data_IF_187474893758
#
_entry.id   IF_187474893758
#
_cell.length_a   1.000
_cell.length_b   1.000
_cell.length_c   1.000
_cell.angle_alpha   90.00
_cell.angle_beta   90.00
_cell.angle_gamma   90.00
#
_symmetry.space_group_name_H-M   'P 1'
#
loop_
_entity.id
_entity.type
_entity.pdbx_description
1 polymer ?
#
# COMPACT_ATOMS: atom_id res chain seq x y z
N UNK A 1 -3.21 12.76 -24.87
CA UNK A 1 -3.78 11.58 -23.46
C UNK A 1 -2.47 11.75 -22.86
N UNK A 2 -2.36 11.79 -21.59
CA UNK A 2 -1.16 12.12 -20.44
C UNK A 2 -0.77 10.54 -21.08
N UNK A 3 0.84 10.41 -20.66
CA UNK A 3 1.60 9.20 -20.89
C UNK A 3 1.63 8.87 -19.47
N UNK A 4 1.08 9.50 -18.51
CA UNK A 4 1.32 9.26 -17.29
C UNK A 4 0.91 7.61 -16.91
N UNK A 5 1.70 6.20 -16.13
CA UNK A 5 0.93 5.62 -15.87
C UNK A 5 0.07 5.58 -15.05
N UNK A 6 -1.05 4.86 -15.01
CA UNK A 6 -2.04 4.43 -13.53
C UNK A 6 -1.79 4.04 -12.77
N UNK A 7 -2.39 3.84 -11.26
CA UNK A 7 -1.87 3.81 -9.90
C UNK A 7 -1.74 2.03 -9.99
N UNK A 8 -2.70 1.35 -11.10
CA UNK A 8 -2.70 -0.13 -11.10
C UNK A 8 -1.66 -0.67 -11.80
N UNK A 9 -1.33 0.20 -12.92
CA UNK A 9 0.13 -0.74 -13.83
C UNK A 9 1.37 0.07 -13.10
N UNK A 10 1.21 1.54 -12.32
CA UNK A 10 2.28 1.47 -10.93
C UNK A 10 2.44 0.61 -9.98
N UNK A 11 1.19 -0.05 -9.47
CA UNK A 11 1.56 -0.93 -8.75
C UNK A 11 1.98 -2.42 -9.24
N UNK A 12 1.11 -3.00 -10.28
CA UNK A 12 2.06 -3.89 -10.96
C UNK A 12 3.69 -4.07 -11.58
N UNK A 13 4.27 -2.63 -11.31
CA UNK A 13 5.60 -2.22 -11.49
C UNK A 13 6.12 -2.75 -10.12
N UNK A 14 5.45 -1.95 -9.10
CA UNK A 14 6.35 -2.29 -8.17
C UNK A 14 6.16 -4.23 -7.58
N UNK A 15 4.97 -4.15 -7.72
CA UNK A 15 4.65 -6.19 -7.63
C UNK A 15 6.09 -7.01 -8.19
N UNK A 16 6.50 -6.45 -9.52
CA UNK A 16 7.81 -6.75 -10.23
C UNK A 16 8.95 -6.78 -9.57
N UNK A 17 9.12 -5.14 -9.32
CA UNK A 17 10.07 -5.26 -8.92
C UNK A 17 10.46 -5.69 -7.33
N UNK A 18 9.43 -5.99 -6.82
CA UNK A 18 9.43 -6.45 -4.98
C UNK A 18 10.30 -8.16 -5.30
N UNK A 19 9.78 -8.51 -6.22
CA UNK A 19 10.04 -10.20 -6.81
C UNK A 19 11.17 -10.05 -6.83
N UNK A 20 11.61 -9.64 -8.32
CA UNK A 20 13.50 -9.56 -8.54
C UNK A 20 13.74 -8.98 -7.43
N UNK A 21 13.43 -7.95 -6.70
CA UNK A 21 14.76 -7.45 -6.09
C UNK A 21 15.07 -8.49 -4.58
N UNK A 22 13.72 -9.59 -4.43
CA UNK A 22 14.05 -10.66 -3.19
C UNK A 22 14.80 -11.48 -3.94
N UNK A 23 14.91 -11.99 -5.17
CA UNK A 23 15.36 -12.66 -6.10
C UNK A 23 17.04 -12.64 -6.08
N UNK A 24 17.30 -11.08 -5.60
CA UNK A 24 18.54 -10.74 -5.81
C UNK A 24 19.42 -10.29 -4.71
N UNK A 25 18.02 -10.68 -3.78
CA UNK A 25 18.86 -10.12 -2.23
C UNK A 25 19.04 -8.72 -2.01
N UNK A 26 17.83 -7.85 -2.30
CA UNK A 26 17.85 -6.40 -2.26
C UNK A 26 16.81 -5.95 -1.26
N UNK A 27 17.23 -6.38 0.15
CA UNK A 27 16.27 -6.95 0.75
C UNK A 27 15.23 -5.04 1.21
N UNK A 28 15.99 -4.37 1.57
CA UNK A 28 15.03 -3.02 1.87
C UNK A 28 14.13 -2.29 0.53
N UNK A 29 14.60 -2.19 -0.48
CA UNK A 29 13.96 -1.63 -1.77
C UNK A 29 13.27 -2.75 -2.08
N UNK A 30 13.73 -3.77 -1.70
CA UNK A 30 12.26 -4.91 -1.82
C UNK A 30 10.59 -5.09 -1.28
N UNK A 31 11.00 -4.31 0.02
CA UNK A 31 10.41 -3.78 1.37
C UNK A 31 9.51 -2.48 0.82
N UNK A 32 10.10 -1.80 0.46
CA UNK A 32 9.65 -0.35 -0.34
C UNK A 32 9.07 -0.73 -1.38
N UNK A 33 9.08 -1.76 -2.53
CA UNK A 33 7.85 -1.79 -3.52
C UNK A 33 7.33 -2.10 -3.02
N UNK A 34 7.27 -3.40 -2.22
CA UNK A 34 5.97 -4.66 -1.53
C UNK A 34 5.39 -3.26 -0.94
N UNK A 35 5.33 -2.53 -0.23
CA UNK A 35 4.66 -1.33 0.54
C UNK A 35 3.84 -0.12 -0.73
N UNK A 36 4.78 0.22 -1.72
CA UNK A 36 4.08 1.03 -2.66
C UNK A 36 2.91 0.05 -3.55
N UNK A 37 3.55 -1.23 -3.95
CA UNK A 37 2.51 -1.78 -4.50
C UNK A 37 1.47 -2.02 -3.72
N UNK A 38 1.19 -2.09 -2.41
CA UNK A 38 -0.05 -1.90 -1.79
C UNK A 38 -0.88 -0.55 -2.10
N UNK A 39 0.18 0.73 -1.61
CA UNK A 39 -0.46 1.97 -1.56
C UNK A 39 -1.10 2.16 -2.62
N UNK A 40 -0.71 1.90 -4.02
CA UNK A 40 -1.05 2.09 -5.34
C UNK A 40 -2.25 1.59 -5.44
N UNK A 41 -2.47 -0.21 -5.41
CA UNK A 41 -3.91 -0.73 -5.10
C UNK A 41 -4.93 0.11 -4.04
N UNK A 42 -4.31 0.77 -3.10
CA UNK A 42 -5.35 1.83 -2.54
C UNK A 42 -6.07 3.00 -3.49
N UNK A 43 -4.85 3.19 -3.91
CA UNK A 43 -5.43 4.78 -4.50
C UNK A 43 -5.96 4.75 -5.59
N UNK A 44 -5.95 3.68 -6.58
CA UNK A 44 -6.38 2.65 -7.84
C UNK A 44 -7.74 2.90 -7.41
N UNK A 45 -8.13 1.71 -6.14
CA UNK A 45 -9.47 1.50 -5.50
C UNK A 45 -10.51 3.04 -5.08
N UNK A 46 -9.65 3.47 -4.33
CA UNK A 46 -10.56 4.64 -4.32
C UNK A 46 -10.86 6.07 -5.36
N UNK A 47 -9.87 5.95 -6.19
CA UNK A 47 -10.20 6.84 -7.31
C UNK A 47 -11.04 6.00 -8.71
N UNK A 48 -10.94 5.51 -8.69
CA UNK A 48 -11.73 4.22 -10.00
C UNK A 48 -12.62 3.38 -9.73
N UNK A 49 -12.77 2.76 -8.44
CA UNK A 49 -14.21 2.05 -8.08
C UNK A 49 -14.86 2.60 -6.97
N UNK A 50 -14.72 3.38 -5.82
CA UNK A 50 -15.18 4.04 -4.69
C UNK A 50 -15.26 5.51 -5.79
N UNK A 51 -14.54 6.14 -6.34
CA UNK A 51 -15.14 7.45 -7.43
C UNK A 51 -15.40 8.30 -6.23
N UNK A 52 -13.81 8.35 -5.16
CA UNK A 52 -13.55 9.82 -4.67
C UNK A 52 -12.83 10.73 -5.51
N UNK A 53 -12.92 12.04 -5.16
CA UNK A 53 -12.33 13.19 -6.22
C UNK A 53 -11.66 13.39 -5.91
N UNK A 54 -10.33 13.51 -6.61
CA UNK A 54 -8.69 13.19 -6.36
C UNK A 54 -8.25 14.74 -6.15
N UNK A 55 -8.68 15.96 -6.60
CA UNK A 55 -8.73 17.48 -5.90
C UNK A 55 -8.90 17.49 -4.38
N UNK A 56 -10.14 16.85 -4.10
CA UNK A 56 -10.55 17.22 -2.75
C UNK A 56 -9.55 15.94 -1.73
N UNK A 57 -9.28 14.91 -2.19
CA UNK A 57 -8.53 14.21 -1.82
C UNK A 57 -7.21 14.91 -1.09
N UNK A 58 -6.67 15.50 -2.22
CA UNK A 58 -5.36 16.47 -2.00
C UNK A 58 -5.11 17.27 -0.89
N UNK A 59 -6.51 18.09 -0.96
CA UNK A 59 -6.83 18.92 -0.64
C UNK A 59 -6.72 18.48 1.13
N UNK A 60 -7.43 17.46 1.27
CA UNK A 60 -7.79 16.77 2.56
C UNK A 60 -6.66 16.47 3.02
N UNK A 61 -5.62 15.74 2.23
CA UNK A 61 -4.43 15.35 2.73
C UNK A 61 -3.89 16.54 2.98
N UNK A 62 -3.63 17.70 2.63
CA UNK A 62 -2.59 18.63 3.39
C UNK A 62 -3.43 19.92 4.13
N UNK A 63 -4.38 19.79 4.41
CA UNK A 63 -5.44 20.64 5.65
C UNK A 63 -4.87 19.71 6.75
N UNK A 64 -5.10 18.62 6.50
CA UNK A 64 -5.10 17.59 7.79
C UNK A 64 -3.68 17.51 8.46
N UNK A 65 -2.61 18.13 7.55
CA UNK A 65 -0.85 17.69 7.70
C UNK A 65 -0.52 16.30 7.72
N UNK A 66 -1.65 15.37 6.83
CA UNK A 66 -1.27 14.04 6.80
C UNK A 66 -0.55 13.35 5.20
N UNK A 67 -0.20 12.11 5.74
CA UNK A 67 0.55 11.13 4.22
C UNK A 67 -0.57 11.30 3.53
N UNK A 68 -0.32 10.65 2.38
CA UNK A 68 -1.11 10.31 1.26
C UNK A 68 -1.32 8.83 1.58
N UNK A 69 -0.40 8.17 2.38
CA UNK A 69 -0.46 6.83 2.42
C UNK A 69 -1.18 6.49 3.99
N UNK A 70 -1.70 7.34 4.80
CA UNK A 70 -2.20 7.64 6.04
C UNK A 70 -3.80 7.68 5.12
N UNK A 71 -4.15 8.88 4.37
CA UNK A 71 -4.88 9.44 4.41
C UNK A 71 -5.61 8.31 3.60
N UNK A 72 -4.94 7.88 2.63
CA UNK A 72 -5.51 6.44 1.51
C UNK A 72 -6.53 5.08 2.49
N UNK A 73 -5.11 5.03 3.29
CA UNK A 73 -5.39 3.70 4.13
C UNK A 73 -6.91 4.07 5.23
N UNK A 74 -6.76 5.08 6.20
CA UNK A 74 -7.78 5.60 6.51
C UNK A 74 -9.33 5.75 5.57
N UNK A 75 -9.75 6.28 4.22
CA UNK A 75 -10.56 5.97 3.71
C UNK A 75 -10.88 4.53 2.84
N UNK A 76 -9.99 3.59 3.14
CA UNK A 76 -9.79 2.47 2.61
C UNK A 76 -10.80 1.26 3.64
N UNK A 77 -9.88 2.03 4.74
CA UNK A 77 -10.83 1.28 6.24
C UNK A 77 -12.03 1.46 6.29
N UNK A 78 -12.71 3.10 5.98
CA UNK A 78 -13.99 3.28 5.92
C UNK A 78 -15.11 1.95 5.17
N UNK A 79 -14.41 2.08 3.86
CA UNK A 79 -15.07 1.42 2.77
C UNK A 79 -15.31 -0.13 3.08
N UNK A 80 -14.20 -1.08 3.68
CA UNK A 80 -13.98 -2.27 3.99
C UNK A 80 -14.84 -2.23 5.37
N UNK A 81 -15.12 -0.94 6.25
CA UNK A 81 -15.78 -1.11 7.17
C UNK A 81 -17.73 -1.47 7.28
N UNK A 82 -17.79 -1.34 5.82
CA UNK A 82 -19.06 -0.65 5.14
C UNK A 82 -19.77 -2.38 4.20
N UNK A 83 -18.53 -3.07 4.48
CA UNK A 83 -18.70 -4.31 3.60
C UNK A 83 -18.22 -5.29 4.39
N UNK A 84 -17.83 -5.22 5.74
CA UNK A 84 -17.32 -6.77 6.67
C UNK A 84 -16.56 -5.82 7.55
N UNK A 85 -17.01 -6.00 9.12
CA UNK A 85 -15.85 -5.72 9.94
C UNK A 85 -14.91 -6.38 10.59
N UNK A 86 -14.79 -8.26 10.40
CA UNK A 86 -13.94 -8.94 10.08
C UNK A 86 -12.66 -8.38 9.30
N UNK A 87 -12.72 -8.00 8.13
CA UNK A 87 -11.81 -7.96 7.12
C UNK A 87 -11.43 -6.07 7.52
N UNK A 88 -12.04 -5.78 7.76
CA UNK A 88 -12.07 -4.26 8.57
C UNK A 88 -11.09 -4.23 9.97
N UNK A 89 -11.02 -5.20 10.58
CA UNK A 89 -10.31 -5.47 11.79
C UNK A 89 -8.83 -5.92 11.49
N UNK A 90 -9.19 -6.86 10.71
CA UNK A 90 -7.84 -7.61 9.90
C UNK A 90 -6.66 -6.68 9.35
N UNK A 91 -7.81 -5.53 8.53
CA UNK A 91 -6.85 -4.58 7.92
C UNK A 91 -6.28 -3.54 8.72
N UNK A 92 -7.06 -3.20 9.76
CA UNK A 92 -6.51 -2.48 10.72
C UNK A 92 -5.06 -3.10 11.76
N UNK A 93 -4.90 -4.19 11.49
CA UNK A 93 -3.91 -5.18 12.00
C UNK A 93 -3.08 -4.78 11.13
N UNK A 94 -3.06 -5.22 10.08
CA UNK A 94 -2.42 -5.90 8.60
C UNK A 94 -1.38 -4.55 7.84
N UNK A 95 -1.82 -3.20 7.99
CA UNK A 95 -1.72 -2.39 7.34
C UNK A 95 -0.52 -1.58 7.96
N UNK A 96 -0.43 -1.26 9.53
CA UNK A 96 0.29 -0.86 10.30
C UNK A 96 1.86 -1.70 10.29
N UNK A 97 1.30 -2.92 10.38
CA UNK A 97 2.34 -3.72 10.57
C UNK A 97 3.45 -3.56 9.09
N UNK A 98 3.12 -3.65 7.87
CA UNK A 98 3.54 -3.66 6.41
C UNK A 98 4.46 -2.00 6.46
N UNK A 99 3.08 -1.38 7.12
CA UNK A 99 3.94 0.20 7.40
C UNK A 99 5.12 0.01 8.09
N UNK A 100 5.38 -0.36 9.11
CA UNK A 100 6.85 -0.37 10.03
C UNK A 100 7.42 -1.41 9.41
N UNK A 101 7.28 -2.06 8.80
CA UNK A 101 8.72 -3.08 7.82
C UNK A 101 9.38 -2.00 7.01
N UNK A 102 8.08 -0.93 6.53
CA UNK A 102 8.71 -0.07 5.13
C UNK A 102 9.37 0.73 6.13
N UNK A 103 9.13 1.45 7.25
CA UNK A 103 9.57 2.22 8.08
C UNK A 103 11.18 2.21 8.45
N UNK A 104 10.95 0.84 8.71
CA UNK A 104 12.78 -0.34 9.00
C UNK A 104 13.83 0.24 8.21
N UNK A 105 12.55 -0.63 6.52
CA UNK A 105 13.42 -0.58 5.43
C UNK A 105 14.14 0.38 5.07
N UNK A 106 13.57 1.42 4.95
CA UNK A 106 13.65 2.91 4.40
C UNK A 106 14.52 3.76 5.18
N UNK A 107 14.26 3.35 6.55
CA UNK A 107 14.67 4.97 7.76
C UNK A 107 15.60 4.60 8.90
N UNK A 108 15.83 2.76 8.80
CA UNK A 108 16.44 2.35 10.21
C UNK A 108 18.13 1.79 9.11
N UNK A 109 18.86 2.12 10.73
CA UNK A 109 20.00 1.21 10.22
C UNK A 109 19.80 -0.38 10.40
N UNK A 110 18.87 -0.81 11.03
CA UNK A 110 18.18 -2.37 11.15
C UNK A 110 18.65 -2.94 9.75
N UNK A 111 19.09 -4.30 10.23
CA UNK A 111 19.50 -5.27 9.23
C UNK A 111 17.42 -5.57 9.06
N UNK A 112 17.17 -6.47 7.56
CA UNK A 112 15.86 -6.32 6.96
C UNK A 112 16.29 -7.83 6.82
N UNK A 113 16.04 -8.84 7.58
CA UNK A 113 15.50 -10.28 7.65
C UNK A 113 14.94 -10.67 6.68
N UNK A 114 15.68 -11.85 5.60
CA UNK A 114 14.61 -12.48 4.29
C UNK A 114 13.14 -13.06 4.76
N UNK A 115 12.74 -13.17 6.07
CA UNK A 115 11.24 -13.45 6.61
C UNK A 115 10.40 -12.03 6.41
N UNK A 116 11.28 -11.03 6.92
CA UNK A 116 10.36 -10.00 6.63
C UNK A 116 10.59 -8.82 5.64
N UNK A 117 11.13 -9.74 4.36
CA UNK A 117 11.00 -9.24 2.97
C UNK A 117 9.42 -9.84 2.60
N UNK A 118 9.67 -11.57 2.86
CA UNK A 118 8.55 -12.24 2.49
C UNK A 118 7.18 -11.68 3.27
N UNK A 119 7.26 -11.11 4.72
CA UNK A 119 5.87 -10.81 5.21
C UNK A 119 5.62 -9.48 4.54
N UNK A 120 6.13 -8.74 4.54
CA UNK A 120 6.50 -7.44 3.45
C UNK A 120 5.44 -7.35 2.27
N UNK A 121 5.98 -8.66 1.40
CA UNK A 121 5.19 -8.79 -0.06
C UNK A 121 3.93 -9.58 0.33
N UNK A 122 4.16 -10.57 1.15
CA UNK A 122 2.43 -11.63 1.59
C UNK A 122 1.64 -10.38 2.28
N UNK A 123 1.60 -9.60 2.78
CA UNK A 123 0.77 -9.02 3.99
C UNK A 123 0.66 -7.80 2.42
N UNK A 124 0.98 -6.99 1.60
CA UNK A 124 0.69 -5.96 0.79
C UNK A 124 -0.43 -6.68 -0.52
N UNK A 125 0.37 -8.32 -0.64
CA UNK A 125 -0.81 -8.91 -1.62
C UNK A 125 -2.07 -9.33 -0.98
N UNK A 126 -1.87 -9.59 0.15
CA UNK A 126 -3.10 -9.71 0.99
C UNK A 126 -3.98 -8.54 1.04
N UNK A 127 -3.81 -7.48 1.04
CA UNK A 127 -4.33 -6.26 1.38
C UNK A 127 -4.82 -5.82 -0.06
N UNK A 128 -4.23 -5.59 -1.12
CA UNK A 128 -4.16 -5.89 -2.02
C UNK A 128 -5.73 -6.37 -2.52
N UNK A 129 -5.75 -7.76 -2.45
CA UNK A 129 -6.38 -8.79 -2.66
C UNK A 129 -8.04 -8.35 -1.83
N UNK A 130 -8.09 -8.09 -0.48
CA UNK A 130 -8.63 -7.39 -0.16
C UNK A 130 -9.59 -6.55 -0.60
N UNK A 131 -8.79 -5.41 -1.00
CA UNK A 131 -9.30 -3.60 -1.09
C UNK A 131 -9.57 -3.81 -2.64
N UNK A 132 -9.30 -5.20 -3.47
CA UNK A 132 -9.74 -5.23 -4.74
C UNK A 132 -10.93 -5.90 -4.84
N UNK A 133 -11.61 -6.37 -3.79
CA UNK A 133 -12.90 -6.81 -4.11
C UNK A 133 -14.54 -6.09 -3.40
N UNK A 134 -13.64 -4.96 -2.50
CA UNK A 134 -14.80 -3.92 -2.38
C UNK A 134 -15.08 -3.27 -3.32
#
# INVERSE_FOLDING_TARGET
MSNAPSFKEKANQNLISAKLLIDKHIYCSSVHCSFYYCLQNLLHVLFTKKKYDKAQFIADTKNNNTGTHLQASKLIGIEIAKVNMEDYKWYQKHFPELKKLREKADYSDEFIAQEEVHEALNKAQSIATLVNKI
#
